data_IF_179287423569
#
_entry.id   IF_179287423569
#
_cell.length_a   1.000
_cell.length_b   1.000
_cell.length_c   1.000
_cell.angle_alpha   90.00
_cell.angle_beta   90.00
_cell.angle_gamma   90.00
#
_symmetry.space_group_name_H-M   'P 1'
#
loop_
_entity.id
_entity.type
_entity.pdbx_description
1 polymer ?
#
# COMPACT_ATOMS: atom_id res chain seq x y z
N UNK A 1 56.76 14.44 18.76
CA UNK A 1 57.29 13.12 18.57
C UNK A 1 56.08 12.45 18.23
N UNK A 2 56.47 11.79 17.29
CA UNK A 2 55.69 10.00 16.96
C UNK A 2 56.08 8.85 18.11
N UNK A 3 54.56 7.90 18.60
CA UNK A 3 54.96 6.61 18.13
C UNK A 3 54.19 5.87 18.86
N UNK A 4 53.20 5.22 18.61
CA UNK A 4 52.51 3.91 19.04
C UNK A 4 51.65 3.25 20.07
N UNK A 5 50.81 2.67 20.72
CA UNK A 5 50.43 1.27 19.82
C UNK A 5 49.27 1.05 20.48
N UNK A 6 47.94 0.80 19.83
CA UNK A 6 47.27 -0.30 20.26
C UNK A 6 47.07 -1.31 19.53
N UNK A 7 47.71 -2.62 19.89
CA UNK A 7 47.44 -3.53 18.82
C UNK A 7 45.69 -3.83 18.55
N UNK A 8 45.86 -4.81 17.30
CA UNK A 8 44.64 -5.62 16.90
C UNK A 8 44.39 -6.69 17.72
N UNK A 9 43.28 -6.72 17.91
CA UNK A 9 42.54 -7.83 17.65
C UNK A 9 41.46 -8.02 16.70
N UNK A 10 41.51 -8.92 15.89
CA UNK A 10 40.20 -8.87 14.54
C UNK A 10 39.94 -9.83 15.04
N UNK A 11 38.16 -9.67 14.94
CA UNK A 11 37.05 -10.57 14.71
C UNK A 11 36.20 -10.05 13.91
N UNK A 12 35.88 -10.65 12.94
CA UNK A 12 34.41 -10.68 12.33
C UNK A 12 34.24 -9.56 11.62
N UNK A 13 35.24 -9.92 9.83
CA UNK A 13 33.69 -9.19 8.67
C UNK A 13 32.61 -9.28 9.01
N UNK A 14 31.98 -7.92 8.74
CA UNK A 14 30.94 -7.84 8.46
C UNK A 14 30.77 -6.65 7.05
N UNK A 15 31.16 -7.27 6.21
CA UNK A 15 31.25 -6.36 4.76
C UNK A 15 29.67 -6.20 4.88
N UNK A 16 29.30 -5.12 5.48
CA UNK A 16 28.06 -4.38 4.86
C UNK A 16 28.09 -3.58 4.11
N UNK A 17 28.63 -4.12 2.59
CA UNK A 17 27.59 -3.32 1.30
C UNK A 17 26.18 -2.52 1.48
N UNK A 18 26.55 -1.17 1.94
CA UNK A 18 25.17 -0.95 1.78
C UNK A 18 24.56 -0.70 0.23
N UNK A 19 24.75 -1.57 -0.27
CA UNK A 19 23.29 -1.98 -1.30
C UNK A 19 22.22 -1.31 -0.84
N UNK A 20 22.29 -0.16 -1.05
CA UNK A 20 20.73 0.86 -1.07
C UNK A 20 20.20 -0.14 -2.42
N UNK A 21 19.14 -1.08 -1.95
CA UNK A 21 18.31 -1.18 -3.01
C UNK A 21 17.70 -0.15 -3.72
N UNK A 22 17.84 0.63 -4.87
CA UNK A 22 17.42 1.49 -5.85
C UNK A 22 16.02 0.65 -6.00
N UNK A 23 15.18 0.86 -5.45
CA UNK A 23 13.35 0.45 -5.63
C UNK A 23 13.24 1.71 -7.19
N UNK A 24 13.59 1.60 -8.44
CA UNK A 24 13.36 1.62 -9.02
C UNK A 24 12.42 0.57 -9.46
N UNK A 25 11.12 0.70 -8.60
CA UNK A 25 9.78 -0.20 -9.54
C UNK A 25 9.67 0.76 -10.84
N UNK A 26 10.23 0.47 -11.86
CA UNK A 26 10.19 0.32 -13.38
C UNK A 26 8.11 0.04 -12.40
N UNK A 27 7.22 0.66 -12.31
CA UNK A 27 5.81 0.68 -12.38
C UNK A 27 5.38 -0.43 -14.03
N UNK A 28 5.13 -1.83 -13.66
CA UNK A 28 4.75 -2.40 -14.68
C UNK A 28 3.77 -1.38 -15.31
N UNK A 29 4.49 -1.35 -16.61
CA UNK A 29 3.15 -0.08 -17.03
C UNK A 29 2.11 -1.28 -18.10
N UNK A 30 2.35 -2.50 -17.69
CA UNK A 30 1.72 -3.07 -18.04
C UNK A 30 0.69 -4.08 -16.77
N UNK A 31 0.32 -2.79 -15.61
CA UNK A 31 -0.73 -2.99 -15.23
C UNK A 31 -2.17 -2.66 -16.84
N UNK A 32 -2.59 -4.15 -17.37
CA UNK A 32 -3.39 -3.76 -17.88
C UNK A 32 -5.00 -3.03 -17.63
N UNK A 33 -4.65 -1.86 -18.29
CA UNK A 33 -5.60 -0.63 -17.92
C UNK A 33 -7.03 -1.49 -18.11
N UNK A 34 -7.67 -2.00 -16.96
CA UNK A 34 -8.92 -3.00 -17.24
C UNK A 34 -9.97 -2.05 -18.03
N UNK A 35 -10.54 -2.08 -18.91
CA UNK A 35 -11.13 -1.17 -19.39
C UNK A 35 -12.02 -0.96 -18.68
N UNK A 36 -12.62 0.20 -18.31
CA UNK A 36 -13.39 0.68 -17.11
C UNK A 36 -14.92 0.11 -17.64
N UNK A 37 -15.70 -1.33 -17.53
CA UNK A 37 -16.90 -0.69 -17.89
C UNK A 37 -17.54 -0.58 -16.89
N UNK A 38 -19.11 -0.61 -17.42
CA UNK A 38 -19.91 0.16 -16.28
C UNK A 38 -20.47 -1.09 -14.94
N UNK A 39 -20.33 -2.22 -15.35
CA UNK A 39 -20.10 -3.65 -14.53
C UNK A 39 -19.67 -3.82 -13.58
N UNK A 40 -18.16 -3.04 -14.42
CA UNK A 40 -17.33 -2.91 -12.91
C UNK A 40 -17.42 -1.95 -11.77
N UNK A 41 -17.80 -0.33 -12.99
CA UNK A 41 -17.84 0.76 -11.87
C UNK A 41 -19.65 -0.26 -10.75
N UNK A 42 -20.31 -0.71 -11.23
CA UNK A 42 -21.73 -0.63 -10.72
C UNK A 42 -21.58 -1.72 -9.34
N UNK A 43 -20.57 -2.73 -9.57
CA UNK A 43 -19.66 -3.78 -8.83
C UNK A 43 -18.97 -2.75 -7.52
N UNK A 44 -18.44 -1.70 -8.02
CA UNK A 44 -17.57 -1.06 -7.04
C UNK A 44 -18.55 -0.40 -6.21
N UNK A 45 -19.42 0.83 -6.55
CA UNK A 45 -20.30 1.34 -6.28
C UNK A 45 -21.20 0.54 -5.09
N UNK A 46 -21.90 -0.69 -4.89
CA UNK A 46 -21.95 -1.82 -4.69
C UNK A 46 -21.45 -1.53 -3.46
N UNK A 47 -20.24 -2.18 -3.54
CA UNK A 47 -18.89 -2.11 -2.47
C UNK A 47 -18.76 -0.98 -1.81
N UNK A 48 -18.62 0.05 -2.37
CA UNK A 48 -18.58 1.48 -1.53
C UNK A 48 -19.60 1.72 -0.37
N UNK A 49 -21.07 1.20 -1.32
CA UNK A 49 -22.13 1.32 -0.14
C UNK A 49 -22.13 0.57 0.55
N UNK A 50 -22.12 -0.80 0.53
CA UNK A 50 -21.86 -1.86 1.10
C UNK A 50 -20.94 -1.46 2.57
N UNK A 51 -19.97 -1.05 2.53
CA UNK A 51 -18.81 -0.35 3.29
C UNK A 51 -19.49 0.91 3.77
N UNK A 52 -20.25 1.09 4.05
CA UNK A 52 -21.32 2.73 4.48
C UNK A 52 -20.33 3.82 4.43
N UNK A 53 -19.15 3.77 3.15
CA UNK A 53 -18.58 5.06 2.66
C UNK A 53 -19.68 5.86 2.17
N UNK A 54 -20.82 5.59 1.95
CA UNK A 54 -21.80 6.36 1.25
C UNK A 54 -21.97 7.64 2.01
N UNK A 55 -21.82 7.45 3.50
CA UNK A 55 -22.05 8.06 4.36
C UNK A 55 -21.86 9.48 4.17
N UNK A 56 -20.18 9.60 3.98
CA UNK A 56 -19.16 10.30 4.20
C UNK A 56 -19.30 11.33 2.76
N UNK A 57 -20.17 12.51 2.91
CA UNK A 57 -20.47 13.47 1.69
C UNK A 57 -18.71 14.32 1.56
N UNK A 58 -18.45 14.58 0.77
CA UNK A 58 -17.38 15.39 0.66
C UNK A 58 -17.68 16.73 0.77
N UNK A 59 -17.41 17.24 1.73
CA UNK A 59 -18.33 18.61 2.73
C UNK A 59 -18.30 18.39 3.97
N UNK A 60 -19.03 17.43 4.55
CA UNK A 60 -19.22 17.97 5.49
C UNK A 60 -18.27 16.80 7.11
N UNK A 61 -17.37 16.28 6.13
CA UNK A 61 -16.13 15.02 7.10
C UNK A 61 -14.77 15.37 6.10
N UNK A 62 -14.94 15.85 5.17
CA UNK A 62 -13.69 16.04 4.47
C UNK A 62 -12.34 15.87 5.60
N UNK A 63 -12.32 16.45 6.77
CA UNK A 63 -11.32 16.27 7.64
C UNK A 63 -11.20 15.28 8.41
N UNK A 64 -12.27 14.11 8.19
CA UNK A 64 -12.91 12.88 9.36
C UNK A 64 -12.00 11.96 8.46
N UNK A 65 -10.98 11.86 7.79
CA UNK A 65 -9.99 10.66 7.37
C UNK A 65 -8.96 10.27 7.80
N UNK A 66 -8.83 10.85 8.63
CA UNK A 66 -8.30 10.07 9.96
C UNK A 66 -8.63 9.63 10.96
N UNK A 67 -10.25 9.30 11.04
CA UNK A 67 -11.37 8.91 11.81
C UNK A 67 -10.99 7.32 11.95
N UNK A 68 -11.12 6.68 13.21
CA UNK A 68 -11.01 5.42 13.14
C UNK A 68 -12.30 4.69 12.21
N UNK A 69 -13.41 5.02 12.89
CA UNK A 69 -14.76 4.89 11.70
C UNK A 69 -14.51 4.44 10.15
N UNK A 70 -13.95 5.71 10.09
CA UNK A 70 -13.98 6.06 8.30
C UNK A 70 -13.19 4.79 7.62
N UNK A 71 -11.66 4.52 8.99
CA UNK A 71 -10.88 3.77 8.11
C UNK A 71 -11.47 2.21 8.30
N UNK A 72 -11.87 1.95 9.72
CA UNK A 72 -12.68 0.30 9.72
C UNK A 72 -13.39 -0.22 8.39
N UNK A 73 -14.54 1.17 8.10
CA UNK A 73 -14.88 1.01 6.79
C UNK A 73 -14.32 1.01 5.51
N UNK A 74 -12.97 2.17 5.54
CA UNK A 74 -12.62 1.77 4.27
C UNK A 74 -12.10 0.43 3.91
N UNK A 75 -11.30 -0.32 5.33
CA UNK A 75 -10.70 -1.74 5.17
C UNK A 75 -11.68 -2.69 4.70
N UNK A 76 -13.15 -2.44 5.43
CA UNK A 76 -14.22 -3.65 4.89
C UNK A 76 -13.77 -3.19 3.06
N UNK A 77 -14.33 -2.24 2.77
CA UNK A 77 -14.09 -1.97 1.35
C UNK A 77 -12.84 -2.47 0.30
N UNK A 78 -11.58 -2.34 0.98
CA UNK A 78 -10.93 -2.90 0.46
C UNK A 78 -10.67 -4.42 0.70
N UNK A 79 -11.44 -4.56 1.66
CA UNK A 79 -11.76 -6.64 1.56
C UNK A 79 -12.42 -7.22 0.78
N UNK A 80 -13.76 -6.27 0.52
CA UNK A 80 -14.32 -6.37 -0.92
C UNK A 80 -13.90 -6.35 -1.90
N UNK A 81 -13.44 -5.52 -2.34
CA UNK A 81 -12.64 -5.18 -3.64
C UNK A 81 -11.55 -6.33 -3.64
N UNK A 82 -10.92 -6.91 -3.21
CA UNK A 82 -9.82 -7.81 -2.91
C UNK A 82 -10.62 -9.40 -3.13
N UNK A 83 -11.79 -9.38 -2.75
CA UNK A 83 -12.56 -10.61 -2.98
C UNK A 83 -13.10 -10.69 -3.71
N UNK A 84 -13.54 -9.99 -4.87
CA UNK A 84 -14.19 -9.91 -5.89
C UNK A 84 -13.00 -9.99 -7.00
N UNK A 85 -11.58 -9.30 -6.70
CA UNK A 85 -10.66 -9.15 -7.59
C UNK A 85 -10.22 -10.87 -7.75
N UNK A 86 -10.35 -11.61 -6.69
CA UNK A 86 -9.92 -13.16 -6.60
C UNK A 86 -10.74 -13.94 -7.07
N UNK A 87 -12.01 -13.27 -7.24
CA UNK A 87 -12.95 -14.58 -8.16
C UNK A 87 -13.63 -14.35 -9.07
N UNK A 88 -12.94 -12.79 -9.77
CA UNK A 88 -12.73 -12.82 -11.20
C UNK A 88 -11.46 -13.40 -11.78
N UNK A 89 -10.52 -13.98 -10.90
CA UNK A 89 -9.24 -14.28 -11.29
C UNK A 89 -9.58 -16.21 -11.64
N UNK A 90 -10.54 -16.50 -11.13
CA UNK A 90 -10.88 -18.33 -10.79
C UNK A 90 -11.39 -18.66 -12.02
#
# INVERSE_FOLDING_TARGET
MKLITISLLAAALMASSLAFPTHAQAADTNATSRALTREAVRADLEAWHRAGLSEYRLGDRASNFENAEYQKRLALYQRLQAEQATATAR
#
